data_IF_498291792035
#
_entry.id   IF_498291792035
#
_cell.length_a   1.000
_cell.length_b   1.000
_cell.length_c   1.000
_cell.angle_alpha   90.00
_cell.angle_beta   90.00
_cell.angle_gamma   90.00
#
_symmetry.space_group_name_H-M   'P 1'
#
loop_
_entity.id
_entity.type
_entity.pdbx_description
1 polymer ?
#
# COMPACT_ATOMS: atom_id res chain seq x y z
N UNK A 1 -21.48 -17.13 4.65
CA UNK A 1 -21.53 -15.59 4.28
C UNK A 1 -20.23 -15.48 3.67
N UNK A 2 -20.11 -14.36 2.83
CA UNK A 2 -19.08 -13.89 2.08
C UNK A 2 -18.07 -13.59 3.29
N UNK A 3 -16.87 -13.86 3.35
CA UNK A 3 -15.70 -13.41 3.71
C UNK A 3 -15.48 -12.30 3.45
N UNK A 4 -15.50 -11.05 4.67
CA UNK A 4 -15.35 -9.80 4.98
C UNK A 4 -13.61 -9.65 5.03
N UNK A 5 -13.00 -9.16 4.66
CA UNK A 5 -11.47 -9.14 4.95
C UNK A 5 -10.97 -8.31 5.99
N UNK A 6 -11.87 -7.01 5.90
CA UNK A 6 -11.73 -5.57 7.08
C UNK A 6 -12.53 -6.27 8.13
N UNK A 7 -13.63 -6.74 8.62
CA UNK A 7 -13.90 -7.86 9.64
C UNK A 7 -13.59 -8.40 10.11
N UNK A 8 -13.43 -9.66 9.21
CA UNK A 8 -12.64 -10.96 9.50
C UNK A 8 -11.20 -11.24 9.57
N UNK A 9 -10.66 -10.42 9.08
CA UNK A 9 -8.58 -10.49 9.41
C UNK A 9 -8.47 -8.85 9.39
N UNK A 10 -8.62 -7.65 9.22
CA UNK A 10 -7.80 -6.69 9.35
C UNK A 10 -8.13 -6.20 10.83
N UNK A 11 -9.62 -5.99 11.09
CA UNK A 11 -10.17 -5.83 12.36
C UNK A 11 -9.42 -6.20 14.11
N UNK A 12 -9.57 -7.75 13.28
CA UNK A 12 -9.04 -8.78 14.63
C UNK A 12 -7.61 -8.49 14.96
N UNK A 13 -7.19 -8.53 13.87
CA UNK A 13 -5.27 -8.29 13.79
C UNK A 13 -5.38 -6.52 14.40
N UNK A 14 -6.10 -5.69 13.74
CA UNK A 14 -5.58 -4.26 14.79
C UNK A 14 -6.03 -4.45 16.48
N UNK A 15 -6.71 -5.11 16.85
CA UNK A 15 -7.38 -5.14 18.00
C UNK A 15 -6.23 -6.26 18.82
N UNK A 16 -5.61 -7.29 17.76
CA UNK A 16 -4.70 -7.94 19.18
C UNK A 16 -3.20 -6.76 19.18
N UNK A 17 -3.27 -6.13 18.69
CA UNK A 17 -2.20 -5.01 18.49
C UNK A 17 -2.83 -3.81 19.94
N UNK A 18 -3.93 -3.81 20.15
CA UNK A 18 -4.23 -2.67 21.11
C UNK A 18 -4.43 -1.77 20.46
N UNK A 19 -5.00 -1.71 19.12
CA UNK A 19 -5.28 -0.83 18.41
C UNK A 19 -6.40 -0.54 18.20
N UNK A 20 -7.23 0.37 18.28
CA UNK A 20 -8.83 0.83 18.63
C UNK A 20 -9.08 1.96 18.12
N UNK A 21 -8.16 2.78 17.06
CA UNK A 21 -8.53 4.21 16.38
C UNK A 21 -7.43 4.18 15.92
N UNK A 22 -8.20 4.71 14.23
CA UNK A 22 -7.05 5.05 13.64
C UNK A 22 -6.56 6.58 12.92
N UNK A 23 -5.99 7.13 12.82
CA UNK A 23 -5.55 8.48 12.23
C UNK A 23 -6.15 8.67 11.03
N UNK A 24 -5.49 8.00 9.81
CA UNK A 24 -6.05 8.06 9.01
C UNK A 24 -6.41 6.47 8.19
N UNK A 25 -6.35 6.39 7.29
CA UNK A 25 -7.24 5.55 6.39
C UNK A 25 -6.99 5.43 4.88
N UNK A 26 -5.86 5.36 4.38
CA UNK A 26 -5.37 5.36 2.49
C UNK A 26 -6.26 4.36 1.86
N UNK A 27 -6.75 5.00 0.95
CA UNK A 27 -7.28 3.92 -0.79
C UNK A 27 -6.11 4.24 -1.45
N UNK A 28 -5.64 3.65 -2.11
CA UNK A 28 -4.62 3.34 -3.40
C UNK A 28 -5.22 3.85 -4.15
N UNK A 29 -6.05 2.75 -5.01
CA UNK A 29 -7.20 3.18 -5.94
C UNK A 29 -8.49 2.11 -5.71
N UNK A 30 -9.33 2.15 -6.61
CA UNK A 30 -10.90 1.63 -6.71
C UNK A 30 -11.22 0.57 -6.86
N UNK A 31 -10.29 -0.45 -6.86
CA UNK A 31 -10.53 -2.02 -7.17
C UNK A 31 -10.50 -2.73 -5.85
N UNK A 32 -11.58 -4.02 -6.43
CA UNK A 32 -12.36 -4.36 -5.28
C UNK A 32 -10.94 -4.79 -3.97
N UNK A 33 -10.27 -5.37 -4.46
CA UNK A 33 -9.13 -6.41 -3.32
C UNK A 33 -8.59 -5.16 -2.82
N UNK A 34 -8.61 -3.89 -3.01
CA UNK A 34 -7.76 -2.91 -2.08
C UNK A 34 -8.64 -2.22 -0.93
N UNK A 35 -10.40 -1.98 -1.79
CA UNK A 35 -11.39 -1.24 -1.03
C UNK A 35 -12.21 -2.23 -0.42
N UNK A 36 -12.02 -3.67 -0.80
CA UNK A 36 -13.53 -4.50 -0.25
C UNK A 36 -13.08 -4.85 1.48
N UNK A 37 -12.72 -4.42 2.40
CA UNK A 37 -12.59 -4.55 3.35
C UNK A 37 -12.70 -3.20 4.02
N UNK A 38 -12.42 -1.95 3.86
CA UNK A 38 -12.53 -0.61 3.84
C UNK A 38 -13.52 0.16 5.16
N UNK A 39 -14.60 -0.49 4.79
CA UNK A 39 -15.96 -0.26 4.69
C UNK A 39 -15.92 -0.21 6.27
N UNK A 40 -15.49 -2.02 6.66
CA UNK A 40 -15.67 -2.70 8.22
C UNK A 40 -14.64 -1.97 8.71
N UNK A 41 -13.42 -1.43 8.21
CA UNK A 41 -12.19 -1.02 8.83
C UNK A 41 -12.59 0.35 9.37
N UNK A 42 -13.19 1.36 8.77
CA UNK A 42 -14.19 2.39 8.77
C UNK A 42 -15.24 2.48 9.97
N UNK A 43 -15.52 1.76 10.10
CA UNK A 43 -16.61 1.27 10.59
C UNK A 43 -16.12 1.08 12.36
N UNK A 44 -15.36 0.15 12.45
CA UNK A 44 -14.52 -0.55 13.51
C UNK A 44 -13.53 0.48 13.98
N UNK A 45 -12.88 1.09 13.38
CA UNK A 45 -11.65 2.09 13.96
C UNK A 45 -12.15 3.41 13.80
N UNK A 46 -13.13 3.86 12.88
CA UNK A 46 -13.30 5.05 13.03
C UNK A 46 -12.24 6.36 12.99
N UNK A 47 -11.58 6.05 11.59
CA UNK A 47 -10.51 7.05 11.60
C UNK A 47 -10.53 8.83 11.35
N UNK A 48 -9.77 9.35 11.58
CA UNK A 48 -10.17 10.79 11.52
C UNK A 48 -10.21 11.06 10.46
N UNK A 49 -9.31 10.29 9.13
CA UNK A 49 -9.51 10.83 8.03
C UNK A 49 -9.29 9.37 7.03
N UNK A 50 -10.18 9.85 5.94
CA UNK A 50 -10.04 8.99 4.67
C UNK A 50 -9.04 9.77 3.41
N UNK A 51 -8.31 9.16 3.18
CA UNK A 51 -7.17 9.51 2.22
C UNK A 51 -7.30 8.78 0.83
N UNK A 52 -7.59 9.86 -0.04
CA UNK A 52 -7.92 9.46 -1.39
C UNK A 52 -6.79 9.93 -2.40
N UNK A 53 -6.33 9.72 -3.60
CA UNK A 53 -5.33 9.89 -4.64
C UNK A 53 -6.90 10.68 -5.71
N UNK A 54 -7.25 9.85 -6.89
CA UNK A 54 -7.68 9.92 -7.97
C UNK A 54 -8.68 9.03 -7.26
N UNK A 55 -10.53 9.91 -7.23
CA UNK A 55 -11.57 8.96 -7.15
C UNK A 55 -12.31 8.80 -8.48
N UNK A 56 -11.94 8.10 -9.31
CA UNK A 56 -12.90 8.03 -10.99
C UNK A 56 -14.04 7.04 -10.23
N UNK A 57 -15.22 7.06 -11.34
CA UNK A 57 -16.19 6.55 -10.82
C UNK A 57 -16.46 5.31 -10.61
N UNK A 58 -17.12 4.68 -9.22
CA UNK A 58 -17.41 3.40 -9.15
C UNK A 58 -17.92 2.89 -7.92
N UNK A 59 -19.28 2.33 -7.97
CA UNK A 59 -19.79 2.13 -6.44
C UNK A 59 -19.04 1.58 -5.55
N UNK A 60 -18.18 0.71 -5.59
CA UNK A 60 -17.16 0.45 -4.36
C UNK A 60 -16.50 1.57 -3.54
N UNK A 61 -15.93 2.58 -4.39
CA UNK A 61 -15.55 3.82 -4.07
C UNK A 61 -16.41 4.75 -3.15
N UNK A 62 -17.33 4.60 -4.29
CA UNK A 62 -18.46 5.62 -3.52
C UNK A 62 -19.07 5.33 -2.32
N UNK A 63 -19.36 4.25 -2.29
CA UNK A 63 -20.02 3.33 -1.26
C UNK A 63 -19.00 3.68 0.32
N UNK A 64 -17.71 3.50 0.05
CA UNK A 64 -16.37 3.85 0.92
C UNK A 64 -16.74 5.05 1.51
N UNK A 65 -16.54 6.39 0.27
CA UNK A 65 -16.79 7.61 0.68
C UNK A 65 -17.86 7.83 1.45
N UNK A 66 -18.96 7.67 0.95
CA UNK A 66 -20.24 7.36 2.18
C UNK A 66 -20.50 7.01 3.51
N UNK A 67 -19.88 5.88 3.75
CA UNK A 67 -19.87 5.53 4.59
C UNK A 67 -19.00 6.76 5.55
N UNK A 68 -17.69 6.31 5.07
CA UNK A 68 -16.61 7.74 5.89
C UNK A 68 -17.41 9.16 6.24
N UNK A 69 -18.20 9.59 4.95
CA UNK A 69 -19.25 10.84 5.57
C UNK A 69 -20.17 10.35 6.43
N UNK A 70 -20.92 9.58 6.57
CA UNK A 70 -21.99 9.14 7.24
C UNK A 70 -21.28 9.10 8.77
N UNK A 71 -19.80 8.72 8.53
CA UNK A 71 -19.54 8.29 10.31
C UNK A 71 -18.72 9.65 10.94
N UNK A 72 -19.00 10.61 10.10
CA UNK A 72 -17.87 11.78 10.31
C UNK A 72 -16.91 11.58 10.01
N UNK A 73 -16.28 11.16 9.25
CA UNK A 73 -14.95 10.72 8.40
C UNK A 73 -14.36 11.99 7.70
N UNK A 74 -13.54 12.36 7.85
CA UNK A 74 -13.13 13.40 6.52
C UNK A 74 -12.39 12.96 5.42
N UNK A 75 -13.05 13.21 4.47
CA UNK A 75 -12.09 12.34 3.59
C UNK A 75 -11.53 13.55 2.59
N UNK A 76 -10.02 13.33 2.27
CA UNK A 76 -9.02 14.29 2.36
C UNK A 76 -8.33 13.72 0.80
N UNK A 77 -8.19 14.62 -0.15
CA UNK A 77 -7.25 13.63 -1.40
C UNK A 77 -6.08 14.45 -1.43
N UNK A 78 -5.19 13.37 -1.54
CA UNK A 78 -3.66 13.54 -1.53
C UNK A 78 -2.90 13.54 -3.26
N UNK A 79 -2.00 14.31 -3.16
CA UNK A 79 -1.56 14.67 -4.75
C UNK A 79 0.08 14.42 -3.95
N UNK A 80 1.15 14.24 -5.41
CA UNK A 80 2.26 14.32 -5.61
C UNK A 80 3.10 15.47 -5.07
N UNK A 81 3.72 14.88 -3.61
CA UNK A 81 4.53 16.32 -3.45
C UNK A 81 3.38 16.41 -1.60
N UNK A 82 2.56 16.04 -1.27
CA UNK A 82 1.80 16.15 -0.22
C UNK A 82 3.16 15.96 0.80
N UNK A 83 3.20 16.04 1.88
CA UNK A 83 3.78 15.66 2.96
C UNK A 83 2.93 15.60 4.46
N UNK A 84 2.56 14.57 5.00
CA UNK A 84 1.75 14.85 6.22
C UNK A 84 2.81 14.11 7.21
N UNK A 85 2.83 14.86 8.18
CA UNK A 85 3.46 13.78 9.39
C UNK A 85 1.91 13.25 10.52
N UNK A 86 2.73 12.15 11.22
CA UNK A 86 1.76 11.59 11.79
C UNK A 86 2.93 10.88 13.07
N UNK A 87 2.80 11.23 14.20
CA UNK A 87 3.55 10.20 15.32
C UNK A 87 4.91 10.78 15.21
N UNK A 88 5.50 11.34 14.70
CA UNK A 88 6.56 11.74 14.47
C UNK A 88 7.18 10.80 12.81
N UNK A 89 6.54 10.05 11.57
CA UNK A 89 6.56 9.73 11.03
C UNK A 89 6.17 10.87 9.75
N UNK A 90 7.11 10.68 8.66
CA UNK A 90 6.53 11.85 7.54
C UNK A 90 5.95 10.72 6.73
N UNK A 91 4.80 11.40 5.94
CA UNK A 91 4.11 10.43 4.77
C UNK A 91 4.33 11.61 3.55
N UNK A 92 4.99 10.97 2.91
CA UNK A 92 5.06 11.92 1.29
C UNK A 92 4.49 11.15 0.54
N UNK A 93 3.41 11.93 -0.04
CA UNK A 93 2.54 11.24 -1.45
C UNK A 93 3.57 10.98 -3.06
N UNK A 94 4.16 10.20 -3.66
CA UNK A 94 4.54 10.39 -4.67
C UNK A 94 3.89 9.99 -5.68
N UNK A 95 2.32 10.00 -5.66
CA UNK A 95 1.61 9.93 -7.05
C UNK A 95 0.38 9.62 -6.28
N UNK A 96 -1.08 9.94 -6.92
CA UNK A 96 -0.43 10.93 -7.93
C UNK A 96 -0.83 12.04 -8.37
N UNK A 97 0.25 12.88 -9.31
CA UNK A 97 0.00 13.82 -9.91
C UNK A 97 -1.22 14.68 -9.72
N UNK A 98 -1.32 15.53 -9.70
CA UNK A 98 -2.69 16.08 -9.62
C UNK A 98 -3.00 17.30 -10.81
N UNK A 99 -2.28 16.53 -11.85
CA UNK A 99 -2.97 16.66 -13.31
C UNK A 99 -2.62 14.97 -13.96
N UNK A 100 -2.99 14.09 -13.38
CA UNK A 100 -3.03 12.77 -13.56
C UNK A 100 -4.76 12.62 -14.34
N UNK A 101 -4.68 12.23 -15.43
CA UNK A 101 -5.96 12.59 -16.96
C UNK A 101 -7.10 11.49 -15.67
N UNK A 102 -8.10 12.01 -15.48
CA UNK A 102 -8.93 10.85 -14.58
C UNK A 102 -9.32 10.29 -15.60
N UNK A 103 -9.74 8.77 -15.00
CA UNK A 103 -10.54 7.17 -16.07
C UNK A 103 -12.01 7.14 -16.08
N UNK A 104 -12.29 6.78 -16.86
CA UNK A 104 -13.91 6.64 -16.45
C UNK A 104 -14.43 5.25 -15.76
N UNK A 105 -12.80 4.47 -14.69
CA UNK A 105 -13.20 3.52 -14.02
C UNK A 105 -11.82 3.31 -13.30
N UNK A 106 -12.28 2.70 -12.29
CA UNK A 106 -10.59 2.17 -11.60
C UNK A 106 -9.34 1.85 -12.29
N UNK A 107 -8.39 2.60 -12.12
CA UNK A 107 -7.04 1.92 -12.76
C UNK A 107 -5.83 1.76 -11.65
N UNK A 108 -4.88 0.83 -12.47
CA UNK A 108 -4.16 0.25 -11.51
C UNK A 108 -2.62 1.39 -11.33
N UNK A 109 -3.15 2.28 -12.24
CA UNK A 109 -2.18 3.37 -12.35
C UNK A 109 -2.55 4.70 -11.78
N UNK A 110 -4.09 4.47 -11.32
CA UNK A 110 -4.47 5.21 -10.07
C UNK A 110 -3.70 5.69 -9.10
N UNK A 111 -3.16 4.46 -8.22
CA UNK A 111 -2.80 4.25 -7.20
C UNK A 111 -2.06 5.51 -6.35
N UNK A 112 -2.32 5.74 -5.56
CA UNK A 112 -1.58 6.58 -4.65
C UNK A 112 -0.05 5.64 -3.84
N UNK A 113 0.75 6.31 -4.20
CA UNK A 113 2.09 5.64 -4.12
C UNK A 113 2.82 6.76 -2.91
N UNK A 114 2.86 5.59 -1.68
CA UNK A 114 3.33 6.73 -0.41
C UNK A 114 4.88 6.17 0.15
N UNK A 115 5.90 6.98 0.52
CA UNK A 115 6.84 6.60 1.19
C UNK A 115 6.45 7.38 2.76
N UNK A 116 6.89 6.41 3.36
CA UNK A 116 6.49 6.55 5.01
C UNK A 116 7.86 6.80 5.40
N UNK A 117 8.67 7.63 6.34
CA UNK A 117 9.92 7.90 6.78
C UNK A 117 9.65 8.48 8.68
N UNK A 118 10.81 7.22 9.15
CA UNK A 118 10.89 7.71 10.32
C UNK A 118 12.13 7.51 10.81
N UNK A 119 12.79 8.88 11.32
CA UNK A 119 14.24 8.63 11.40
C UNK A 119 15.21 8.32 9.85
N UNK A 120 16.12 7.50 10.05
CA UNK A 120 16.67 7.28 9.03
C UNK A 120 16.29 5.72 8.16
N UNK A 121 15.19 5.37 8.75
CA UNK A 121 14.04 4.22 7.62
C UNK A 121 13.16 4.65 7.23
N UNK A 122 12.53 3.92 6.15
CA UNK A 122 11.57 4.13 5.40
C UNK A 122 10.87 2.86 4.54
N UNK A 123 9.57 3.17 4.35
CA UNK A 123 9.09 2.12 3.25
C UNK A 123 8.27 2.74 2.06
N UNK A 124 8.37 2.07 1.36
CA UNK A 124 7.67 2.67 -0.17
C UNK A 124 6.47 1.93 -0.66
N UNK A 125 4.96 2.49 -0.30
CA UNK A 125 3.92 1.54 -0.55
C UNK A 125 3.35 1.75 -2.06
N UNK A 126 3.31 1.40 -2.75
CA UNK A 126 2.87 1.39 -4.39
C UNK A 126 1.85 0.84 -4.66
N UNK A 127 0.58 0.56 -3.94
CA UNK A 127 -0.27 -0.53 -4.56
C UNK A 127 -0.25 -0.99 -5.30
N UNK A 128 -0.67 -0.66 -6.40
CA UNK A 128 -0.97 -1.64 -7.67
C UNK A 128 -0.18 -0.30 -8.93
N UNK A 129 0.74 0.66 -8.45
CA UNK A 129 1.20 1.10 -9.31
C UNK A 129 2.30 0.14 -10.87
N UNK A 130 1.58 0.55 -11.94
CA UNK A 130 2.81 -0.19 -12.71
C UNK A 130 3.69 0.67 -13.53
N UNK A 131 4.09 0.24 -14.57
CA UNK A 131 5.49 0.53 -15.02
C UNK A 131 5.54 2.44 -15.37
N UNK A 132 4.34 3.03 -15.83
CA UNK A 132 4.25 3.79 -16.17
C UNK A 132 4.62 5.11 -14.75
N UNK A 133 3.70 4.83 -13.50
CA UNK A 133 4.18 5.27 -12.75
C UNK A 133 5.10 5.27 -11.84
N UNK A 134 6.21 3.99 -11.77
CA UNK A 134 6.80 3.94 -11.64
C UNK A 134 7.84 4.40 -11.89
N UNK A 135 8.07 4.39 -13.01
CA UNK A 135 9.33 5.24 -13.90
C UNK A 135 9.25 6.31 -13.73
N UNK A 136 7.94 6.96 -14.04
CA UNK A 136 7.64 8.51 -13.44
C UNK A 136 8.64 9.12 -12.22
N UNK A 137 7.92 8.09 -11.07
CA UNK A 137 8.81 8.00 -9.57
C UNK A 137 9.87 8.06 -9.62
N UNK A 138 10.97 6.90 -10.37
CA UNK A 138 12.36 7.00 -9.64
C UNK A 138 13.01 8.08 -10.96
N UNK A 139 12.44 8.50 -11.86
CA UNK A 139 12.89 9.75 -12.53
C UNK A 139 12.75 11.06 -11.89
N UNK A 140 12.03 11.47 -11.32
CA UNK A 140 11.62 12.42 -10.23
C UNK A 140 12.20 12.23 -8.82
N UNK A 141 11.53 11.68 -8.13
CA UNK A 141 11.37 11.60 -6.56
C UNK A 141 12.83 11.12 -6.44
N UNK A 142 13.50 10.10 -6.80
CA UNK A 142 14.32 9.13 -6.12
C UNK A 142 14.29 8.51 -5.14
N UNK A 143 12.74 7.20 -5.20
CA UNK A 143 12.43 7.24 -3.46
C UNK A 143 12.92 6.30 -3.12
N UNK A 144 14.30 6.56 -2.50
CA UNK A 144 15.21 5.65 -1.91
C UNK A 144 14.05 5.26 -0.75
N UNK A 145 14.20 3.58 -0.20
CA UNK A 145 13.69 3.25 0.95
C UNK A 145 13.98 1.70 1.19
N UNK A 146 14.40 1.59 2.80
CA UNK A 146 14.84 0.41 2.98
C UNK A 146 13.71 -0.80 3.01
N UNK A 147 12.63 -0.51 3.10
CA UNK A 147 11.43 -1.72 2.72
C UNK A 147 10.71 -1.30 1.55
N UNK A 148 10.16 -2.34 0.50
CA UNK A 148 9.15 -1.74 -0.31
C UNK A 148 8.14 -3.09 -0.24
N UNK A 149 6.64 -2.31 -0.25
CA UNK A 149 5.78 -3.12 -0.84
C UNK A 149 5.55 -3.05 -2.08
N UNK A 150 6.40 -4.30 -2.54
CA UNK A 150 5.58 -4.43 -3.93
C UNK A 150 4.61 -4.21 -4.52
N UNK A 151 4.77 -3.63 -5.66
CA UNK A 151 3.39 -3.06 -6.64
C UNK A 151 2.78 -4.43 -7.28
N UNK A 152 1.53 -4.43 -7.04
CA UNK A 152 0.57 -4.82 -8.06
C UNK A 152 0.71 -6.47 -7.86
N UNK A 153 0.78 -6.83 -6.09
CA UNK A 153 0.88 -8.25 -5.71
C UNK A 153 2.24 -9.17 -6.67
N UNK A 154 3.31 -8.25 -7.27
CA UNK A 154 4.51 -8.93 -7.69
C UNK A 154 3.99 -9.31 -9.47
N UNK A 155 3.20 -8.85 -9.94
CA UNK A 155 2.65 -9.05 -11.43
C UNK A 155 3.95 -8.60 -12.00
N UNK A 156 4.28 -9.32 -13.10
CA UNK A 156 5.15 -8.90 -14.63
C UNK A 156 5.37 -7.06 -14.62
N UNK A 157 4.26 -6.50 -14.91
CA UNK A 157 3.96 -5.15 -15.14
C UNK A 157 4.46 -3.99 -14.18
N UNK A 158 5.08 -4.50 -12.70
CA UNK A 158 5.00 -3.82 -11.81
C UNK A 158 6.28 -3.90 -11.65
N UNK A 159 6.91 -3.07 -10.22
CA UNK A 159 8.53 -3.62 -9.63
C UNK A 159 9.42 -3.50 -10.88
N UNK A 160 9.58 -2.45 -11.46
CA UNK A 160 10.66 -2.26 -12.57
C UNK A 160 12.13 -1.97 -12.11
N UNK A 161 12.87 -2.54 -12.96
CA UNK A 161 14.32 -2.51 -12.72
C UNK A 161 14.91 -0.75 -12.62
N UNK A 162 14.23 0.21 -13.11
CA UNK A 162 14.39 1.58 -13.03
C UNK A 162 14.21 2.10 -11.41
N UNK A 163 12.73 1.71 -10.96
CA UNK A 163 11.91 1.74 -9.39
C UNK A 163 13.04 0.84 -8.89
N UNK A 164 13.42 -0.04 -9.07
CA UNK A 164 14.33 -0.61 -7.63
C UNK A 164 15.71 -0.26 -7.81
N UNK A 165 16.29 0.26 -8.91
CA UNK A 165 17.66 1.05 -9.09
C UNK A 165 17.56 2.26 -8.40
N UNK A 166 16.37 3.11 -8.10
CA UNK A 166 16.40 4.06 -7.58
C UNK A 166 16.16 3.76 -5.69
N UNK A 167 15.16 2.90 -6.01
CA UNK A 167 14.53 2.78 -4.35
C UNK A 167 15.49 2.37 -3.16
N UNK A 168 16.41 1.15 -3.79
CA UNK A 168 17.50 0.17 -3.82
C UNK A 168 17.06 -0.63 -2.19
N UNK A 169 15.84 -1.16 -1.75
CA UNK A 169 15.37 -1.68 -0.68
C UNK A 169 16.19 -2.85 -0.49
N UNK A 170 16.75 -2.63 1.04
CA UNK A 170 16.88 -3.65 1.97
C UNK A 170 16.14 -5.02 1.63
N UNK A 171 14.76 -4.80 1.92
CA UNK A 171 13.76 -5.80 2.44
C UNK A 171 12.77 -5.44 1.29
N UNK A 172 11.97 -6.58 0.74
CA UNK A 172 10.26 -6.57 -0.13
C UNK A 172 9.84 -7.70 0.14
N UNK A 173 8.14 -7.29 0.13
CA UNK A 173 7.54 -7.97 0.52
C UNK A 173 6.50 -7.72 -0.46
N UNK A 174 5.92 -9.25 -0.80
CA UNK A 174 4.67 -9.46 -1.68
C UNK A 174 3.45 -9.88 -0.76
N UNK A 175 2.76 -9.32 -1.22
CA UNK A 175 1.07 -9.42 -0.57
C UNK A 175 0.34 -10.27 -1.82
N UNK A 176 0.55 -11.76 -1.48
CA UNK A 176 -0.41 -12.72 -2.49
C UNK A 176 -1.04 -13.82 -1.44
N UNK A 177 -1.72 -14.01 -2.22
CA UNK A 177 -2.89 -15.31 -1.55
C UNK A 177 -2.21 -16.20 -2.13
N UNK A 178 -2.25 -17.27 -0.78
CA UNK A 178 -1.50 -18.84 -1.71
C UNK A 178 -2.60 -19.47 -2.35
N UNK A 179 -2.11 -20.21 -3.70
CA UNK A 179 -3.09 -20.77 -4.78
C UNK A 179 -3.71 -19.60 -5.30
N UNK A 180 -3.22 -18.64 -5.69
CA UNK A 180 -4.39 -17.25 -6.28
C UNK A 180 -4.41 -17.22 -7.71
N UNK A 181 -5.37 -17.27 -8.23
CA UNK A 181 -5.87 -18.01 -9.39
C UNK A 181 -5.15 -16.84 -11.09
N UNK A 182 -4.40 -15.75 -9.68
CA UNK A 182 -3.63 -14.90 -11.40
C UNK A 182 -1.97 -15.23 -11.71
N UNK A 183 -1.97 -16.28 -10.78
CA UNK A 183 -0.35 -16.94 -11.01
C UNK A 183 0.36 -16.33 -10.48
N UNK A 184 0.28 -15.27 -9.49
CA UNK A 184 0.98 -13.90 -8.94
C UNK A 184 1.89 -14.65 -7.66
N UNK A 185 2.89 -14.20 -7.26
CA UNK A 185 3.99 -13.24 -7.92
C UNK A 185 4.81 -14.07 -9.31
N UNK A 186 5.13 -12.81 -10.56
CA UNK A 186 5.50 -13.45 -11.26
C UNK A 186 7.10 -13.48 -11.71
N UNK A 187 7.54 -14.83 -12.49
CA UNK A 187 9.04 -14.85 -12.33
C UNK A 187 9.62 -13.84 -12.95
N UNK A 188 9.10 -12.93 -13.47
CA UNK A 188 10.01 -11.47 -13.90
C UNK A 188 10.25 -11.03 -12.67
N UNK A 189 9.26 -10.78 -11.76
CA UNK A 189 9.35 -9.71 -10.65
C UNK A 189 10.40 -10.48 -9.68
N UNK A 190 10.31 -11.61 -9.29
CA UNK A 190 11.04 -12.40 -8.58
C UNK A 190 12.09 -12.41 -9.02
N UNK A 191 12.70 -12.24 -10.40
CA UNK A 191 14.35 -12.27 -11.18
C UNK A 191 14.76 -10.76 -10.54
N UNK A 192 13.73 -9.59 -11.06
CA UNK A 192 14.26 -8.51 -10.66
C UNK A 192 14.42 -7.91 -8.93
N UNK A 193 13.91 -8.61 -8.08
CA UNK A 193 14.33 -8.03 -6.90
C UNK A 193 15.19 -8.94 -6.32
N UNK A 194 15.16 -10.51 -7.09
CA UNK A 194 16.77 -11.06 -6.46
C UNK A 194 18.01 -9.86 -7.14
N UNK A 195 17.96 -9.65 -8.52
CA UNK A 195 18.87 -9.20 -8.74
C UNK A 195 19.54 -8.01 -7.99
N UNK A 196 18.02 -7.07 -7.67
CA UNK A 196 18.34 -5.65 -6.34
C UNK A 196 19.27 -6.31 -5.64
N UNK A 197 18.99 -7.60 -4.84
CA UNK A 197 19.83 -8.13 -3.44
C UNK A 197 18.76 -7.85 -2.48
N UNK A 198 17.52 -7.48 -2.51
CA UNK A 198 16.51 -7.33 -1.73
C UNK A 198 16.23 -8.39 -0.95
N UNK A 199 15.94 -8.49 -0.16
CA UNK A 199 15.78 -9.59 1.07
C UNK A 199 13.83 -9.61 0.96
N UNK A 200 13.53 -10.69 0.34
CA UNK A 200 12.05 -10.87 -0.26
C UNK A 200 11.52 -11.78 0.74
N UNK A 201 10.39 -11.37 1.06
CA UNK A 201 8.91 -12.26 1.89
C UNK A 201 7.64 -11.74 0.75
N UNK A 202 7.16 -13.36 1.17
CA UNK A 202 5.97 -13.19 0.69
C UNK A 202 4.70 -13.79 1.24
N UNK A 203 3.93 -13.34 1.49
CA UNK A 203 2.44 -14.01 2.39
C UNK A 203 1.88 -15.31 2.24
N UNK A 204 2.14 -15.78 0.32
CA UNK A 204 1.56 -16.82 0.49
C UNK A 204 2.61 -17.83 0.83
N UNK A 205 3.54 -17.79 1.56
CA UNK A 205 4.81 -18.67 1.79
C UNK A 205 4.99 -18.64 3.49
N UNK A 206 5.42 -17.81 3.68
CA UNK A 206 5.71 -16.74 4.91
C UNK A 206 4.62 -16.07 5.90
N UNK A 207 3.43 -16.70 5.48
CA UNK A 207 2.12 -16.03 6.39
C UNK A 207 2.75 -14.36 6.56
N UNK A 208 1.83 -14.17 7.79
CA UNK A 208 2.08 -12.26 8.13
C UNK A 208 3.61 -12.37 8.59
N UNK A 209 3.63 -11.30 8.25
CA UNK A 209 4.98 -10.40 8.10
C UNK A 209 5.01 -9.19 8.55
N UNK A 210 5.36 -8.93 9.49
CA UNK A 210 5.49 -7.67 10.20
C UNK A 210 6.62 -7.03 9.84
N UNK A 211 6.91 -5.67 9.66
CA UNK A 211 8.20 -5.15 9.92
C UNK A 211 8.22 -3.56 10.90
N UNK A 212 9.12 -3.99 11.54
CA UNK A 212 9.82 -2.25 12.83
C UNK A 212 10.86 -1.60 11.91
N UNK A 213 10.23 -0.49 11.96
CA UNK A 213 11.18 0.89 11.88
C UNK A 213 10.80 1.32 13.16
N UNK A 214 12.44 1.56 13.50
CA UNK A 214 12.21 2.34 14.37
C UNK A 214 13.67 3.47 14.86
N UNK A 215 13.59 4.08 13.41
CA UNK A 215 13.79 5.41 12.97
C UNK A 215 15.65 5.00 12.75
N UNK A 216 16.27 4.25 13.04
CA UNK A 216 17.55 3.52 12.45
C UNK A 216 17.68 1.92 11.80
N UNK A 217 16.89 1.09 12.40
CA UNK A 217 16.86 -0.37 11.63
C UNK A 217 15.30 -0.86 10.73
N UNK A 218 15.70 -1.47 10.41
CA UNK A 218 14.29 -1.96 10.07
C UNK A 218 14.41 -3.91 10.25
N UNK A 219 13.33 -4.14 10.58
CA UNK A 219 13.55 -5.31 11.04
C UNK A 219 11.88 -6.11 10.61
N UNK A 220 12.41 -7.36 10.21
CA UNK A 220 11.15 -8.34 9.75
C UNK A 220 10.78 -9.20 10.98
N UNK A 221 9.70 -9.54 10.94
CA UNK A 221 9.24 -10.52 11.97
C UNK A 221 8.37 -11.23 11.35
N UNK A 222 8.72 -12.67 11.02
CA UNK A 222 7.46 -13.74 10.92
C UNK A 222 7.08 -14.31 11.25
N UNK A 223 5.79 -14.29 11.83
CA UNK A 223 4.91 -15.48 12.51
C UNK A 223 5.04 -16.63 12.41
N UNK A 224 5.51 -17.24 13.50
CA UNK A 224 6.15 -19.05 13.23
C UNK A 224 4.10 -19.70 12.75
N UNK A 225 4.49 -20.32 11.41
CA UNK A 225 3.13 -21.12 11.36
C UNK A 225 3.27 -22.02 12.52
N UNK A 226 2.17 -22.06 12.61
CA UNK A 226 2.12 -23.46 14.56
C UNK A 226 1.08 -24.54 13.38
#
# INVERSE_FOLDING_TARGET
>A
SRLDFGEDVVSPYLWTRGISRLDAVAVTHGHSDHIGGMIAVIRNFRPKELWLGLQPPGKGLENVIATAQALGVRVVHHWEGDEVELGGATVRVLSPPGDWPAADRPQNNDSMVLRVSYGDTSVLLEGDAEKKVERRIAAIEHPRANLLKVGHHGSAVATTSELMASAKPEFAVISVGSGNWFGLPRMETLIRLAESGARVYRTDLDGAVTFYLDGHTVRPSVAALQ
#
